data_IF_050677633548
#
_entry.id   IF_050677633548
#
_cell.length_a   1.000
_cell.length_b   1.000
_cell.length_c   1.000
_cell.angle_alpha   90.00
_cell.angle_beta   90.00
_cell.angle_gamma   90.00
#
_symmetry.space_group_name_H-M   'P 1'
#
loop_
_entity.id
_entity.type
_entity.pdbx_description
1 polymer ?
#
# COMPACT_ATOMS: atom_id res chain seq x y z
N UNK A 1 3.59 -9.01 11.15
CA UNK A 1 3.21 -8.16 10.75
C UNK A 1 2.32 -6.88 11.29
N UNK A 2 1.88 -5.66 11.46
CA UNK A 2 1.15 -4.64 12.04
C UNK A 2 1.14 -3.79 10.55
N UNK A 3 -0.59 -3.41 10.67
CA UNK A 3 -0.80 -2.78 9.46
C UNK A 3 -0.81 -0.84 10.30
N UNK A 4 -0.38 -0.91 9.94
CA UNK A 4 -0.13 0.75 10.20
C UNK A 4 -1.34 2.13 9.87
N UNK A 5 -1.25 1.95 8.27
CA UNK A 5 -2.60 3.11 7.74
C UNK A 5 -3.22 1.89 6.97
N UNK A 6 -4.66 2.75 6.72
CA UNK A 6 -5.24 2.30 5.88
C UNK A 6 -6.03 3.53 4.98
N UNK A 7 -6.40 3.69 4.12
CA UNK A 7 -6.42 4.49 3.52
C UNK A 7 -7.49 4.36 2.28
N UNK A 8 -8.71 4.89 1.94
CA UNK A 8 -9.60 4.39 0.53
C UNK A 8 -9.14 5.64 -0.42
N UNK A 9 -9.13 5.31 -1.71
CA UNK A 9 -8.76 6.48 -2.54
C UNK A 9 -8.73 6.00 -3.89
N UNK A 10 -10.12 6.42 -4.44
CA UNK A 10 -10.53 6.17 -5.79
C UNK A 10 -11.07 4.49 -6.05
N UNK A 11 -11.91 4.17 -4.96
CA UNK A 11 -12.64 3.55 -4.79
C UNK A 11 -11.72 1.85 -4.51
N UNK A 12 -10.35 2.03 -4.48
CA UNK A 12 -9.45 1.34 -3.80
C UNK A 12 -9.03 0.96 -2.75
N UNK A 13 -9.00 0.50 -1.66
CA UNK A 13 -7.95 0.23 -0.35
C UNK A 13 -6.67 0.08 -0.55
N UNK A 14 -5.30 1.64 0.00
CA UNK A 14 -4.16 1.29 0.49
C UNK A 14 -4.08 0.88 1.77
N UNK A 15 -3.48 -0.03 1.85
CA UNK A 15 -3.20 -0.77 3.23
C UNK A 15 -1.11 -0.50 3.49
N UNK A 16 -0.76 0.11 4.18
CA UNK A 16 0.67 -0.27 4.26
C UNK A 16 0.65 -0.71 6.00
N UNK A 17 1.83 -1.60 5.88
CA UNK A 17 2.57 -2.40 7.13
C UNK A 17 3.50 -2.39 7.34
N UNK A 18 3.94 -2.84 8.61
CA UNK A 18 5.40 -2.70 8.68
C UNK A 18 5.50 -4.58 9.07
N UNK A 19 7.22 -5.03 8.81
CA UNK A 19 7.01 -6.34 8.85
C UNK A 19 7.88 -7.07 9.58
N UNK A 20 7.90 -7.89 10.09
CA UNK A 20 9.08 -8.86 11.00
C UNK A 20 10.44 -8.46 10.41
N UNK A 21 10.92 -8.09 9.22
CA UNK A 21 12.26 -7.36 8.70
C UNK A 21 12.24 -6.38 9.25
N UNK A 22 11.57 -5.66 9.66
CA UNK A 22 11.62 -4.13 10.13
C UNK A 22 11.29 -3.15 8.66
N UNK A 23 10.98 -3.48 7.67
CA UNK A 23 10.66 -2.99 7.02
C UNK A 23 9.27 -2.54 6.49
N UNK A 24 8.74 -1.05 5.52
CA UNK A 24 7.70 -1.07 5.57
C UNK A 24 6.77 -1.75 3.66
N UNK A 25 5.99 -2.25 3.96
CA UNK A 25 5.12 -2.86 2.51
C UNK A 25 3.75 -1.92 2.52
N UNK A 26 3.44 -2.04 1.47
CA UNK A 26 1.91 -1.83 1.04
C UNK A 26 1.25 -3.11 0.32
N UNK A 27 -0.20 -2.84 0.32
CA UNK A 27 -0.97 -3.71 -0.49
C UNK A 27 -2.13 -2.69 -0.95
N UNK A 28 -2.53 -3.12 -2.00
CA UNK A 28 -3.67 -2.19 -2.78
C UNK A 28 -4.86 -3.06 -3.25
N UNK A 29 -5.93 -3.24 -1.97
CA UNK A 29 -7.33 -3.66 -2.45
C UNK A 29 -8.23 -3.18 -3.52
N UNK A 30 -7.88 -3.88 -4.76
CA UNK A 30 -9.21 -3.23 -5.46
C UNK A 30 -10.41 -3.18 -5.62
N UNK A 31 -11.00 -2.18 -6.11
CA UNK A 31 -12.79 -2.40 -5.93
C UNK A 31 -13.29 -3.53 -5.99
N UNK A 32 -12.88 -4.24 -6.68
CA UNK A 32 -13.73 -5.86 -6.94
C UNK A 32 -13.24 -6.81 -6.02
N UNK A 33 -12.13 -6.63 -5.03
CA UNK A 33 -11.58 -6.72 -3.79
C UNK A 33 -10.32 -7.42 -4.17
N UNK A 34 -10.00 -7.65 -5.10
CA UNK A 34 -8.44 -8.57 -5.68
C UNK A 34 -7.57 -7.66 -4.35
N UNK A 35 -6.62 -8.22 -3.94
CA UNK A 35 -5.28 -7.71 -3.40
C UNK A 35 -4.09 -7.86 -3.93
N UNK A 36 -3.57 -6.58 -4.29
CA UNK A 36 -1.89 -6.80 -4.93
C UNK A 36 -0.87 -6.04 -4.78
N UNK A 37 -0.12 -7.13 -4.12
CA UNK A 37 0.95 -6.80 -3.36
C UNK A 37 2.13 -6.78 -3.80
N UNK A 38 2.54 -5.36 -4.27
CA UNK A 38 4.02 -5.40 -5.17
C UNK A 38 5.27 -6.36 -4.76
N UNK A 39 5.04 -6.23 -3.46
CA UNK A 39 6.64 -7.22 -3.33
C UNK A 39 7.90 -6.09 -2.66
N UNK A 40 7.87 -4.54 -3.07
CA UNK A 40 8.10 -3.16 -2.66
C UNK A 40 9.01 -3.22 -1.47
N UNK A 41 9.45 -3.24 -0.77
CA UNK A 41 10.56 -2.98 0.45
C UNK A 41 11.08 -1.05 0.62
N UNK A 42 10.26 -0.64 1.76
CA UNK A 42 10.67 0.54 1.85
C UNK A 42 11.36 1.09 3.52
N UNK A 43 12.39 1.98 3.20
CA UNK A 43 12.94 2.32 4.37
C UNK A 43 11.90 3.12 5.81
N UNK A 44 10.96 3.94 5.13
CA UNK A 44 10.05 4.75 5.81
C UNK A 44 8.37 4.42 5.39
N UNK A 45 7.64 4.62 6.74
CA UNK A 45 6.35 4.80 6.44
C UNK A 45 5.78 5.61 5.34
N UNK A 46 6.56 6.55 5.29
CA UNK A 46 6.03 7.66 4.11
C UNK A 46 6.95 7.37 2.83
N UNK A 47 7.75 6.83 2.63
CA UNK A 47 8.13 6.55 1.34
C UNK A 47 7.02 5.26 0.80
N UNK A 48 6.85 4.31 1.72
CA UNK A 48 5.68 3.37 0.93
C UNK A 48 4.30 3.83 0.95
N UNK A 49 4.06 4.81 1.88
CA UNK A 49 2.64 5.66 1.73
C UNK A 49 2.54 6.28 0.35
N UNK A 50 3.69 6.92 0.01
CA UNK A 50 3.90 7.58 -1.43
C UNK A 50 4.03 6.76 -2.62
N UNK A 51 4.37 6.08 -2.34
CA UNK A 51 4.69 5.07 -3.80
C UNK A 51 3.39 4.28 -3.74
N UNK A 52 2.32 3.63 -2.94
CA UNK A 52 1.20 3.31 -2.84
C UNK A 52 -0.04 4.52 -3.67
N UNK A 53 0.28 5.58 -3.42
CA UNK A 53 -0.66 6.64 -3.94
C UNK A 53 -0.73 6.94 -5.18
N UNK A 54 0.89 6.49 -5.67
CA UNK A 54 1.27 6.99 -7.08
C UNK A 54 1.00 6.30 -7.63
N UNK A 55 1.14 5.02 -7.81
CA UNK A 55 0.30 3.33 -7.95
C UNK A 55 -0.65 3.17 -8.48
N UNK A 56 -1.62 3.89 -7.51
CA UNK A 56 -3.07 3.78 -7.68
C UNK A 56 -3.58 4.54 -8.50
N UNK A 57 -2.75 5.92 -8.78
CA UNK A 57 -2.88 6.83 -9.85
C UNK A 57 -2.72 7.00 -11.21
N UNK A 58 -1.28 5.73 -11.01
CA UNK A 58 -1.22 5.61 -12.56
C UNK A 58 -1.99 4.26 -12.80
N UNK A 59 -2.57 3.82 -12.09
CA UNK A 59 -3.25 2.07 -12.72
C UNK A 59 -5.08 2.68 -12.36
N UNK A 60 -5.84 3.21 -11.69
CA UNK A 60 -6.68 3.60 -11.22
C UNK A 60 -7.59 5.25 -11.18
N UNK A 61 -6.04 6.43 -11.20
CA UNK A 61 -6.34 7.66 -11.42
C UNK A 61 -7.32 7.96 -12.63
#
# INVERSE_FOLDING_TARGET
>A
MKIITIIGINSCILVVYYTSSACYQFAIIEPEGIIVEPGEIFVSLEAALREGKETIAAVWG
#
